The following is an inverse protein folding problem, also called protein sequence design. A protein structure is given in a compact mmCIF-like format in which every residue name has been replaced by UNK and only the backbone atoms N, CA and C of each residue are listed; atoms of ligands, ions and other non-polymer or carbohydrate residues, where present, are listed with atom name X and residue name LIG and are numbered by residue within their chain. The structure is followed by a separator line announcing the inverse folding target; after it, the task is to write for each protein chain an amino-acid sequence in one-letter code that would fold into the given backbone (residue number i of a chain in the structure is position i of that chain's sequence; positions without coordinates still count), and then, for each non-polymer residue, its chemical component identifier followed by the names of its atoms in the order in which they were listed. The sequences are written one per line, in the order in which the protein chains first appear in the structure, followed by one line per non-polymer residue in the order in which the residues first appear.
data_IF_547239557689
#
_entry.id   IF_547239557689
#
_cell.length_a   1.000
_cell.length_b   1.000
_cell.length_c   1.000
_cell.angle_alpha   90.00
_cell.angle_beta   90.00
_cell.angle_gamma   90.00
#
_symmetry.space_group_name_H-M   'P 1'
#
loop_
_entity.id
_entity.type
_entity.pdbx_description
1 polymer ?
#
# COMPACT_ATOMS: atom_id res chain seq x y z
N UNK A 1 -15.03 2.30 23.59
CA UNK A 1 -14.53 2.68 23.11
C UNK A 1 -13.73 2.21 21.81
N UNK A 2 -13.55 3.48 20.83
CA UNK A 2 -12.83 3.72 19.31
C UNK A 2 -11.12 3.69 19.80
N UNK A 3 -10.70 3.44 18.62
CA UNK A 3 -9.01 4.18 18.38
C UNK A 3 -9.43 5.43 17.93
N UNK A 4 -8.17 6.30 18.33
CA UNK A 4 -7.99 7.35 17.44
C UNK A 4 -6.99 7.09 16.19
N UNK A 5 -6.91 7.10 14.91
CA UNK A 5 -5.90 7.32 13.95
C UNK A 5 -5.46 8.15 13.39
N UNK A 6 -3.52 8.36 13.44
CA UNK A 6 -2.91 9.29 12.67
C UNK A 6 -2.57 8.19 11.20
N UNK A 7 -3.57 8.67 10.31
CA UNK A 7 -2.82 8.17 8.73
C UNK A 7 -2.00 9.22 8.29
N UNK A 8 -1.19 9.03 7.69
CA UNK A 8 0.46 9.82 7.64
C UNK A 8 0.50 9.19 5.31
N UNK A 9 0.26 9.97 4.68
CA UNK A 9 0.23 9.59 3.29
C UNK A 9 -1.05 9.00 2.79
N UNK A 10 -2.04 9.41 3.08
CA UNK A 10 -3.56 8.63 3.41
C UNK A 10 -3.97 8.06 2.45
N UNK A 11 -4.14 8.65 1.16
CA UNK A 11 -4.46 8.35 -0.22
C UNK A 11 -5.56 8.55 -0.28
N UNK A 12 -6.61 7.19 -0.38
CA UNK A 12 -7.97 6.92 -0.12
C UNK A 12 -8.56 6.28 0.94
N UNK A 13 -7.76 6.89 2.29
CA UNK A 13 -8.02 6.11 3.02
C UNK A 13 -8.33 4.71 3.32
N UNK A 14 -6.95 3.97 2.63
CA UNK A 14 -6.96 2.36 2.94
C UNK A 14 -7.00 2.07 4.18
N UNK A 15 -6.30 2.38 4.97
CA UNK A 15 -6.23 2.19 6.65
C UNK A 15 -7.86 2.09 7.25
N UNK A 16 -8.48 2.81 6.79
CA UNK A 16 -9.92 3.07 7.48
C UNK A 16 -10.41 2.05 7.08
N UNK A 17 -10.29 1.56 5.44
CA UNK A 17 -10.96 0.50 5.18
C UNK A 17 -10.67 -0.80 5.79
N UNK A 18 -9.76 -0.82 5.87
CA UNK A 18 -8.86 -2.25 6.44
C UNK A 18 -9.37 -2.12 8.12
N UNK A 19 -9.82 -1.24 8.88
CA UNK A 19 -10.37 -0.87 10.18
C UNK A 19 -11.33 -1.12 10.43
N UNK A 20 -12.61 -1.05 9.36
CA UNK A 20 -13.68 -1.79 9.18
C UNK A 20 -13.73 -2.75 9.11
N UNK A 21 -12.80 -3.47 7.86
CA UNK A 21 -13.15 -4.77 7.56
C UNK A 21 -12.87 -5.42 8.99
N UNK A 22 -11.79 -4.97 9.82
CA UNK A 22 -11.28 -5.95 11.18
C UNK A 22 -12.91 -5.92 12.19
N UNK A 23 -13.40 -4.96 12.13
CA UNK A 23 -14.38 -4.64 13.21
C UNK A 23 -13.78 -3.53 14.21
N UNK A 24 -13.12 -3.05 13.76
CA UNK A 24 -12.07 -2.27 14.79
C UNK A 24 -13.18 -0.76 15.09
N UNK A 25 -13.13 -0.44 16.12
CA UNK A 25 -13.99 0.99 15.73
C UNK A 25 -13.39 2.14 16.11
N UNK A 26 -13.46 3.34 15.09
CA UNK A 26 -12.47 4.10 14.77
C UNK A 26 -13.26 5.64 15.90
N UNK A 27 -12.70 5.97 16.36
CA UNK A 27 -13.54 7.00 17.23
C UNK A 27 -13.24 8.42 16.79
N UNK A 28 -11.64 8.66 16.21
CA UNK A 28 -11.44 9.50 15.10
C UNK A 28 -9.86 9.53 14.13
N UNK A 29 -10.54 9.83 13.18
CA UNK A 29 -9.01 9.15 11.86
C UNK A 29 -8.99 10.12 11.45
N UNK A 30 -7.92 11.30 11.84
CA UNK A 30 -6.88 12.41 11.17
C UNK A 30 -5.98 11.47 9.81
N UNK A 31 -6.18 12.19 8.87
CA UNK A 31 -5.45 12.09 7.47
C UNK A 31 -4.78 12.77 6.76
N UNK A 32 -3.21 12.97 6.58
CA UNK A 32 -2.45 13.58 6.13
C UNK A 32 -2.29 13.19 4.69
N UNK A 33 -2.74 14.12 4.11
CA UNK A 33 -2.82 13.63 2.50
C UNK A 33 -2.60 15.21 1.81
N UNK A 34 -1.96 15.31 0.62
CA UNK A 34 -2.26 16.63 -0.23
C UNK A 34 -2.73 15.88 -1.73
N UNK A 35 -2.78 14.98 -2.34
CA UNK A 35 -3.08 14.73 -3.48
C UNK A 35 -5.13 15.05 -3.07
N UNK A 36 -5.54 15.93 -4.13
CA UNK A 36 -6.76 16.65 -4.10
C UNK A 36 -7.68 15.76 -4.46
N UNK A 37 -7.65 14.69 -5.20
CA UNK A 37 -8.51 13.30 -6.09
C UNK A 37 -8.33 12.25 -4.96
N UNK A 38 -6.94 12.16 -4.52
CA UNK A 38 -7.21 11.23 -2.88
C UNK A 38 -7.82 11.40 -1.93
N UNK A 39 -8.17 12.73 -2.16
CA UNK A 39 -9.11 13.48 -0.44
C UNK A 39 -10.68 13.97 -0.88
N UNK A 40 -10.59 13.58 -1.92
CA UNK A 40 -11.89 13.85 -2.54
C UNK A 40 -12.91 12.40 -2.39
N UNK A 41 -11.83 11.25 -2.92
CA UNK A 41 -12.56 9.78 -2.86
C UNK A 41 -12.69 9.45 -1.22
N UNK A 42 -11.89 9.91 -0.47
CA UNK A 42 -11.38 9.59 0.87
C UNK A 42 -12.76 10.25 1.44
N UNK A 43 -13.10 11.52 1.13
CA UNK A 43 -14.31 12.34 1.69
C UNK A 43 -15.78 11.83 1.22
N UNK A 44 -15.53 11.24 0.29
CA UNK A 44 -16.84 10.69 -0.31
C UNK A 44 -17.40 9.38 0.42
N UNK A 45 -16.88 9.16 0.95
CA UNK A 45 -16.85 7.44 1.55
C UNK A 45 -16.47 7.52 2.86
N UNK A 46 -15.81 8.60 3.65
CA UNK A 46 -15.71 8.78 5.23
C UNK A 46 -15.85 10.24 5.31
N UNK A 47 -17.14 10.95 5.29
CA UNK A 47 -16.78 12.45 5.64
C UNK A 47 -16.39 12.64 6.88
N UNK A 48 -16.59 11.83 7.84
CA UNK A 48 -16.19 12.21 9.21
C UNK A 48 -14.23 12.32 9.29
N UNK A 49 -13.66 11.76 8.11
CA UNK A 49 -12.03 11.81 8.53
C UNK A 49 -11.92 13.03 8.62
N UNK A 50 -11.16 13.29 9.38
CA UNK A 50 -10.52 15.22 9.28
C UNK A 50 -8.83 15.43 8.87
N UNK A 51 -9.22 15.52 7.79
CA UNK A 51 -7.62 16.22 6.75
C UNK A 51 -6.62 17.22 7.14
N UNK A 52 -6.14 16.68 7.83
CA UNK A 52 -5.11 17.21 8.40
C UNK A 52 -3.86 18.49 7.49
N UNK A 53 -3.69 17.96 6.24
CA UNK A 53 -3.07 18.33 5.29
C UNK A 53 -1.46 17.78 5.02
N UNK A 54 -1.12 18.85 4.52
CA UNK A 54 0.60 17.86 4.37
C UNK A 54 1.30 17.96 5.74
N UNK A 55 2.19 16.65 5.82
CA UNK A 55 2.62 16.19 7.08
C UNK A 55 3.48 17.04 7.53
N UNK A 56 4.47 18.05 6.80
CA UNK A 56 5.71 18.57 6.97
C UNK A 56 4.88 20.04 7.85
N UNK A 57 3.58 20.19 7.67
CA UNK A 57 2.93 21.35 8.91
C UNK A 57 2.57 20.86 10.27
N UNK A 58 2.20 19.32 10.45
CA UNK A 58 1.74 18.32 11.66
C UNK A 58 2.63 19.24 13.14
N UNK A 59 2.07 19.54 14.03
CA UNK A 59 2.58 19.90 15.55
C UNK A 59 2.20 18.61 15.99
N UNK A 60 3.36 17.75 16.11
CA UNK A 60 3.66 16.46 17.26
C UNK A 60 2.21 16.52 18.66
N UNK A 61 2.11 17.87 18.69
CA UNK A 61 1.04 18.20 20.36
C UNK A 61 0.02 17.89 20.00
N UNK A 62 -0.29 18.11 19.01
CA UNK A 62 -1.97 18.18 18.34
C UNK A 62 -2.47 16.56 18.32
N UNK A 63 -1.55 15.29 18.14
CA UNK A 63 -1.92 14.17 17.89
C UNK A 63 -1.40 13.35 19.10
N UNK A 64 -1.13 13.48 20.56
CA UNK A 64 -0.71 12.70 21.55
C UNK A 64 -1.47 11.65 22.04
N UNK A 65 -2.38 11.95 21.80
CA UNK A 65 -3.64 10.40 21.97
C UNK A 65 -4.05 9.72 21.11
N UNK A 66 -3.24 9.31 19.95
CA UNK A 66 -3.30 8.87 18.89
C UNK A 66 -2.51 7.41 19.36
N UNK A 67 -3.79 6.38 19.16
CA UNK A 67 -3.44 5.03 19.52
C UNK A 67 -2.79 4.07 18.29
N UNK A 68 -2.87 4.72 17.03
CA UNK A 68 -2.70 3.78 16.00
C UNK A 68 -1.98 5.10 14.70
N UNK A 69 -0.76 4.80 14.39
CA UNK A 69 -0.29 5.52 13.38
C UNK A 69 -0.04 4.94 12.08
N UNK A 70 -0.77 4.98 11.33
CA UNK A 70 -0.51 4.59 9.82
C UNK A 70 0.11 5.57 8.95
N UNK A 71 1.19 4.85 7.89
CA UNK A 71 2.20 5.76 7.34
C UNK A 71 2.17 4.44 5.47
N UNK A 72 2.25 4.88 4.57
CA UNK A 72 2.88 4.48 3.04
C UNK A 72 3.47 5.50 3.12
N UNK A 73 4.93 5.54 3.16
CA UNK A 73 5.74 6.88 2.96
C UNK A 73 6.57 6.80 1.29
N UNK A 74 6.09 7.94 0.54
CA UNK A 74 6.81 7.93 -0.76
C UNK A 74 8.14 7.26 -1.00
N UNK A 75 8.17 6.06 -1.93
CA UNK A 75 9.07 5.30 -2.35
C UNK A 75 10.35 5.99 -2.90
N UNK A 76 9.94 6.85 -3.87
CA UNK A 76 10.86 7.23 -5.09
C UNK A 76 12.44 7.37 -4.56
N UNK A 77 12.55 7.78 -3.32
CA UNK A 77 14.36 8.06 -3.42
C UNK A 77 14.77 6.19 -3.39
N UNK A 78 13.71 5.38 -2.17
CA UNK A 78 14.12 4.09 -2.34
C UNK A 78 13.90 3.20 -3.48
N UNK A 79 13.40 3.11 -4.03
CA UNK A 79 12.75 2.27 -5.41
C UNK A 79 14.25 1.37 -5.85
N UNK A 80 13.76 0.36 -6.16
CA UNK A 80 14.56 -0.10 -7.35
C UNK A 80 14.61 0.32 -8.57
N UNK A 81 13.85 1.16 -8.93
CA UNK A 81 13.64 1.62 -10.35
C UNK A 81 13.71 3.09 -10.33
N UNK A 82 14.14 3.87 -8.87
CA UNK A 82 14.85 5.80 -8.47
C UNK A 82 16.25 5.44 -8.70
N UNK A 83 16.84 6.50 -9.26
CA UNK A 83 18.05 7.08 -9.19
C UNK A 83 18.60 7.08 -7.36
N UNK A 84 19.68 5.62 -7.08
CA UNK A 84 19.87 6.01 -5.52
C UNK A 84 20.27 6.79 -5.05
N UNK A 85 19.48 7.86 -5.10
CA UNK A 85 19.53 9.13 -4.25
C UNK A 85 19.19 9.25 -3.02
N UNK A 86 19.18 8.14 -2.13
CA UNK A 86 18.73 7.87 -0.92
C UNK A 86 18.38 8.98 0.31
N UNK A 87 19.12 9.96 0.31
CA UNK A 87 18.96 10.85 1.72
C UNK A 87 19.12 12.10 0.69
N UNK A 88 19.77 12.77 0.13
CA UNK A 88 19.53 13.88 -0.52
C UNK A 88 18.58 13.87 -1.48
N UNK A 89 17.54 12.95 -1.89
CA UNK A 89 16.55 13.35 -2.52
C UNK A 89 15.26 13.92 -1.65
N UNK A 90 14.86 14.79 -2.28
CA UNK A 90 13.68 15.49 -1.44
C UNK A 90 12.75 14.66 -1.43
N UNK A 91 12.56 13.58 -1.73
CA UNK A 91 11.23 12.79 -1.61
C UNK A 91 11.69 11.72 0.02
N UNK A 92 12.72 11.57 -0.10
CA UNK A 92 13.24 10.95 1.36
C UNK A 92 12.92 11.53 2.70
N UNK A 93 13.37 12.86 2.30
CA UNK A 93 13.09 13.84 3.45
C UNK A 93 11.34 13.77 4.32
N UNK A 94 10.53 13.23 3.12
CA UNK A 94 9.01 12.57 3.87
C UNK A 94 8.91 12.03 4.83
N UNK A 95 9.86 10.47 4.58
CA UNK A 95 10.44 9.70 5.21
C UNK A 95 10.38 10.07 7.06
N UNK A 96 11.58 10.99 7.07
CA UNK A 96 12.32 11.60 8.27
C UNK A 96 10.78 12.31 9.07
N UNK A 97 9.84 13.02 8.08
CA UNK A 97 9.10 13.68 8.66
C UNK A 97 7.97 12.47 9.24
N UNK A 98 7.95 11.38 8.78
CA UNK A 98 7.23 10.54 9.63
C UNK A 98 8.10 10.31 10.46
N UNK A 99 9.10 10.01 10.61
CA UNK A 99 10.26 9.81 11.92
C UNK A 99 10.03 10.01 13.02
N UNK A 100 9.80 11.89 12.54
CA UNK A 100 9.77 12.76 13.39
C UNK A 100 8.44 12.98 14.01
N UNK A 101 7.58 12.67 13.54
CA UNK A 101 6.33 12.60 14.48
C UNK A 101 6.08 11.34 15.31
N UNK A 102 6.83 9.87 14.63
CA UNK A 102 6.72 8.64 15.16
C UNK A 102 7.51 8.91 16.28
N UNK A 103 8.34 10.01 16.73
CA UNK A 103 9.40 9.81 17.60
C UNK A 103 8.60 10.32 18.73
N UNK A 104 8.07 11.38 18.23
CA UNK A 104 7.20 12.67 19.20
C UNK A 104 6.01 12.08 19.45
N UNK A 105 5.33 11.27 18.93
CA UNK A 105 3.71 10.91 19.72
C UNK A 105 4.01 9.44 20.03
N UNK A 106 5.37 8.72 19.63
CA UNK A 106 4.85 7.21 20.25
C UNK A 106 3.70 7.03 20.89
N UNK A 107 3.04 6.50 19.41
CA UNK A 107 1.59 5.70 19.51
C UNK A 107 1.98 4.26 19.74
N UNK A 108 0.65 4.06 20.37
CA UNK A 108 0.85 2.51 21.04
C UNK A 108 1.25 1.70 20.07
N UNK A 109 0.64 1.82 18.89
CA UNK A 109 0.86 0.91 17.29
C UNK A 109 1.03 2.00 16.23
N UNK A 110 2.08 1.36 14.99
CA UNK A 110 2.38 2.21 14.06
C UNK A 110 1.99 0.88 13.07
N UNK A 111 1.92 1.36 11.82
CA UNK A 111 2.57 0.43 10.87
C UNK A 111 3.11 1.80 9.84
N UNK A 112 3.86 0.94 9.36
CA UNK A 112 4.84 1.45 7.70
C UNK A 112 4.93 0.48 6.84
N UNK A 113 4.02 1.12 5.59
CA UNK A 113 4.12 0.05 4.21
C UNK A 113 5.37 0.91 3.15
N UNK A 114 6.49 -0.20 2.68
CA UNK A 114 7.18 0.61 1.68
C UNK A 114 7.07 -0.27 0.53
N UNK A 115 7.46 -0.13 -0.76
CA UNK A 115 7.57 -1.42 -1.67
C UNK A 115 9.20 -1.67 -1.41
N UNK A 116 8.77 -2.84 -2.22
CA UNK A 116 10.20 -3.85 -2.35
C UNK A 116 11.36 -2.72 -2.75
N UNK A 117 12.57 -3.11 -1.80
CA UNK A 117 13.72 -2.09 -2.28
C UNK A 117 15.18 -3.13 -1.56
N UNK A 118 16.41 -2.50 -1.61
CA UNK A 118 17.66 -2.56 -1.66
C UNK A 118 17.88 -3.21 0.04
N UNK A 119 18.32 -4.38 0.41
CA UNK A 119 18.96 -5.00 1.52
C UNK A 119 19.38 -3.10 2.97
N UNK A 120 20.62 -2.49 1.96
CA UNK A 120 20.68 -1.13 2.69
C UNK A 120 19.92 -0.49 2.98
N UNK A 121 18.71 -0.16 2.26
CA UNK A 121 17.87 0.89 2.53
C UNK A 121 16.55 0.09 3.97
N UNK A 122 16.30 -1.21 2.98
CA UNK A 122 15.79 -1.75 4.75
C UNK A 122 16.19 -1.93 5.77
N UNK A 123 17.42 -1.72 6.24
CA UNK A 123 18.73 -1.59 6.95
C UNK A 123 18.30 -0.31 7.81
N UNK A 124 18.68 0.63 7.26
CA UNK A 124 18.38 2.14 7.39
C UNK A 124 16.60 2.55 8.05
N UNK A 125 15.86 2.04 7.40
CA UNK A 125 14.09 2.25 7.90
C UNK A 125 14.08 1.28 9.29
N UNK A 126 14.31 0.33 9.30
CA UNK A 126 14.46 -0.36 10.18
C UNK A 126 15.70 -0.02 11.66
N UNK A 127 16.52 0.33 11.36
CA UNK A 127 17.25 0.96 12.46
C UNK A 127 16.48 2.49 13.07
N UNK A 128 16.03 3.58 11.89
CA UNK A 128 15.12 4.25 12.19
C UNK A 128 13.63 4.37 13.06
N UNK A 129 13.21 3.12 12.46
CA UNK A 129 11.64 3.28 13.26
C UNK A 129 12.10 2.46 14.68
N UNK A 130 13.39 1.65 14.73
CA UNK A 130 13.40 1.00 16.07
C UNK A 130 14.36 1.75 17.37
N UNK A 131 14.55 2.93 16.95
CA UNK A 131 15.42 4.20 17.20
C UNK A 131 14.09 4.92 18.19
N UNK A 132 13.41 5.31 17.66
CA UNK A 132 11.66 5.61 18.17
C UNK A 132 11.00 5.32 19.65
N UNK A 133 11.31 4.03 19.68
CA UNK A 133 11.15 3.18 20.92
C UNK A 133 12.00 2.40 21.81
N UNK A 134 11.99 2.81 22.89
CA UNK A 134 12.70 1.75 24.20
C UNK A 134 11.87 0.52 24.66
N UNK A 135 12.73 -0.10 24.79
CA UNK A 135 12.60 -1.38 25.47
C UNK A 135 11.22 -1.93 26.42
N UNK A 136 10.57 -0.96 26.91
CA UNK A 136 9.31 -0.64 27.87
C UNK A 136 7.98 -0.23 27.00
N UNK A 137 8.55 0.54 25.66
CA UNK A 137 7.10 0.80 24.83
C UNK A 137 6.83 -0.51 23.85
N UNK A 138 7.30 -1.42 23.76
CA UNK A 138 7.29 -2.79 22.84
C UNK A 138 7.37 -4.15 23.50
N UNK A 139 6.30 -4.60 23.01
CA UNK A 139 5.98 -6.24 23.35
C UNK A 139 7.58 -6.81 23.26
N UNK A 140 8.20 -8.03 24.06
CA UNK A 140 8.87 -8.89 24.17
C UNK A 140 9.92 -9.22 23.05
N UNK A 141 9.17 -9.78 21.89
CA UNK A 141 9.63 -9.88 20.95
C UNK A 141 10.30 -9.07 20.07
N UNK A 142 10.00 -7.88 20.42
CA UNK A 142 10.90 -7.18 19.53
C UNK A 142 12.15 -6.43 20.83
N UNK A 143 12.38 -6.82 21.35
CA UNK A 143 13.77 -7.11 22.26
C UNK A 143 14.34 -7.68 22.14
N UNK A 144 15.84 -7.47 22.56
CA UNK A 144 16.25 -8.39 23.25
C UNK A 144 16.75 -8.65 24.12
N UNK A 145 17.56 -9.72 25.19
CA UNK A 145 17.54 -9.64 26.32
C UNK A 145 18.52 -8.79 26.88
N UNK A 146 19.13 -7.99 26.12
CA UNK A 146 19.62 -6.16 26.98
C UNK A 146 19.19 -4.97 26.76
N UNK A 147 17.81 -5.25 26.40
CA UNK A 147 17.00 -4.46 25.85
C UNK A 147 17.14 -3.82 24.75
N UNK A 148 17.75 -4.14 23.70
CA UNK A 148 17.69 -3.66 22.45
C UNK A 148 16.69 -3.50 21.88
N UNK A 149 15.88 -2.77 21.03
CA UNK A 149 14.90 -2.43 20.25
C UNK A 149 14.77 -2.75 18.86
N UNK A 150 14.67 -4.09 18.40
CA UNK A 150 14.31 -4.19 16.81
C UNK A 150 13.27 -4.81 16.20
N UNK A 151 12.68 -3.38 15.36
CA UNK A 151 11.50 -3.84 14.42
C UNK A 151 11.51 -4.16 13.48
N UNK A 152 11.91 -5.30 12.82
CA UNK A 152 11.94 -5.94 11.40
C UNK A 152 10.68 -5.83 10.54
N UNK A 153 11.13 -5.99 9.60
CA UNK A 153 10.29 -5.59 8.11
C UNK A 153 9.48 -7.01 8.16
N UNK A 154 8.09 -7.38 7.84
CA UNK A 154 7.85 -8.31 7.54
C UNK A 154 7.65 -8.25 6.00
N UNK A 155 7.97 -9.36 5.29
CA UNK A 155 7.32 -9.01 3.88
C UNK A 155 6.30 -9.82 3.39
N UNK A 156 5.26 -9.17 3.10
CA UNK A 156 4.36 -9.64 2.86
C UNK A 156 3.82 -9.74 1.04
N UNK A 157 3.36 -10.17 0.51
CA UNK A 157 2.92 -10.29 -1.08
C UNK A 157 1.10 -10.77 -1.00
N UNK A 158 0.24 -9.59 -1.37
CA UNK A 158 -1.14 -9.11 -1.44
C UNK A 158 -1.78 -10.64 -2.00
N UNK A 159 -0.49 -10.91 -2.87
CA UNK A 159 -1.49 -12.01 -4.01
C UNK A 159 -2.27 -13.45 -3.32
N UNK A 160 -1.77 -13.83 -1.79
CA UNK A 160 -1.78 -14.55 -0.72
C UNK A 160 -3.34 -14.25 -0.36
N UNK A 161 -3.92 -12.88 -0.69
CA UNK A 161 -5.87 -12.73 -0.57
C UNK A 161 -6.01 -11.99 -1.13
N UNK A 162 -5.45 -11.73 -2.38
CA UNK A 162 -5.91 -11.17 -3.60
C UNK A 162 -5.79 -11.51 -4.72
N UNK A 163 -6.16 -11.46 -6.34
CA UNK A 163 -5.75 -11.90 -6.91
C UNK A 163 -4.47 -10.69 -7.88
N UNK A 164 -4.11 -10.20 -7.14
CA UNK A 164 -3.13 -9.14 -7.48
C UNK A 164 -1.57 -9.34 -6.78
N UNK A 165 -0.46 -9.58 -7.55
CA UNK A 165 0.57 -9.81 -6.72
C UNK A 165 1.38 -8.80 -6.50
N UNK A 166 1.49 -8.19 -4.99
CA UNK A 166 2.16 -6.85 -5.06
C UNK A 166 2.47 -6.77 -3.58
N UNK A 167 3.89 -7.25 -4.10
CA UNK A 167 5.08 -7.37 -2.73
C UNK A 167 5.33 -6.05 -2.07
N UNK A 168 5.19 -6.24 -0.68
CA UNK A 168 5.46 -4.86 0.36
C UNK A 168 6.53 -5.39 1.54
N UNK A 169 7.11 -4.49 2.43
CA UNK A 169 7.55 -4.56 3.30
C UNK A 169 6.41 -3.82 4.04
N UNK A 170 6.62 -4.01 5.24
CA UNK A 170 5.72 -3.50 6.53
C UNK A 170 6.41 -3.61 7.41
N UNK A 171 6.44 -2.17 8.75
CA UNK A 171 7.05 -2.19 9.89
C UNK A 171 6.02 -2.06 10.95
N UNK A 172 5.99 -2.84 11.72
CA UNK A 172 5.14 -2.22 13.01
C UNK A 172 5.46 -2.86 14.39
N UNK A 173 5.36 -2.48 15.06
CA UNK A 173 5.47 -2.80 16.74
C UNK A 173 3.96 -3.78 17.12
N UNK A 174 3.14 -3.96 16.12
CA UNK A 174 1.77 -4.93 16.59
C UNK A 174 2.35 -6.14 16.65
N UNK A 175 2.03 -6.39 18.15
CA UNK A 175 3.21 -7.82 17.95
C UNK A 175 1.98 -9.14 17.50
N UNK A 176 3.12 -10.69 17.26
CA UNK A 176 2.12 -11.80 16.67
C UNK A 176 1.79 -11.91 15.15
N UNK A 177 2.33 -11.08 14.39
CA UNK A 177 2.11 -10.80 13.07
C UNK A 177 2.64 -12.40 12.53
N UNK A 178 1.79 -12.79 11.74
CA UNK A 178 2.04 -13.71 10.54
C UNK A 178 1.57 -13.72 9.34
N UNK A 179 2.10 -14.41 8.40
CA UNK A 179 2.16 -14.35 7.18
C UNK A 179 0.32 -14.63 7.13
N UNK A 180 -0.10 -14.10 5.99
CA UNK A 180 -1.85 -14.64 5.53
C UNK A 180 -1.38 -15.66 5.13
N UNK A 181 -2.40 -16.53 4.89
CA UNK A 181 -3.03 -17.59 4.02
C UNK A 181 -3.21 -17.62 2.87
N UNK A 182 -2.71 -18.31 2.20
CA UNK A 182 -2.96 -18.12 0.67
C UNK A 182 -4.59 -18.67 0.48
N UNK A 183 -5.38 -17.39 0.12
CA UNK A 183 -6.55 -17.92 -0.39
C UNK A 183 -7.07 -18.68 -1.63
N UNK A 184 -6.13 -18.53 -2.51
CA UNK A 184 -5.98 -18.84 -3.95
C UNK A 184 -6.86 -18.54 -5.09
N UNK A 185 -7.20 -16.70 -4.27
CA UNK A 185 -8.02 -16.12 -5.46
C UNK A 185 -6.98 -15.73 -6.33
N UNK A 186 -7.74 -15.76 -7.87
CA UNK A 186 -6.50 -15.58 -8.75
C UNK A 186 -7.87 -14.51 -9.84
N UNK A 187 -7.89 -14.04 -11.38
CA UNK A 187 -8.15 -12.81 -12.18
C UNK A 187 -9.36 -13.77 -12.69
N UNK A 188 -9.71 -14.86 -12.18
CA UNK A 188 -11.09 -15.62 -12.68
C UNK A 188 -11.89 -15.02 -11.68
N UNK A 189 -11.23 -14.91 -10.74
CA UNK A 189 -12.65 -14.96 -9.61
C UNK A 189 -13.23 -13.72 -9.39
N UNK A 190 -12.23 -12.53 -9.80
CA UNK A 190 -12.93 -10.97 -9.82
C UNK A 190 -12.82 -10.09 -11.30
N UNK A 191 -12.88 -10.75 -12.38
CA UNK A 191 -13.21 -10.67 -13.62
C UNK A 191 -14.56 -10.17 -13.95
N UNK A 192 -15.00 -9.16 -14.41
CA UNK A 192 -16.40 -8.84 -14.54
C UNK A 192 -16.28 -9.61 -15.98
N UNK A 193 -18.22 -9.74 -16.29
CA UNK A 193 -18.43 -10.14 -17.30
C UNK A 193 -18.60 -9.50 -18.56
N UNK A 194 -18.94 -7.86 -18.28
CA UNK A 194 -18.51 -6.81 -19.62
C UNK A 194 -17.02 -6.83 -19.35
N UNK A 195 -16.48 -6.90 -20.70
CA UNK A 195 -15.11 -6.32 -21.07
C UNK A 195 -14.98 -4.92 -21.95
N UNK A 196 -13.90 -4.15 -21.57
CA UNK A 196 -13.79 -3.42 -22.87
C UNK A 196 -13.17 -3.73 -24.02
N UNK A 197 -13.98 -3.69 -25.00
CA UNK A 197 -13.36 -4.24 -26.51
C UNK A 197 -12.29 -3.47 -27.20
N UNK A 198 -11.61 -2.66 -26.77
CA UNK A 198 -10.39 -1.72 -27.03
C UNK A 198 -9.36 -2.99 -27.82
N UNK A 199 -8.81 -3.13 -28.69
CA UNK A 199 -8.08 -4.03 -29.02
C UNK A 199 -6.26 -3.49 -28.87
N UNK A 200 -5.97 -4.67 -28.35
CA UNK A 200 -4.55 -4.08 -27.91
C UNK A 200 -3.68 -4.80 -29.03
N UNK A 201 -2.87 -3.98 -29.89
CA UNK A 201 -1.65 -4.63 -30.44
C UNK A 201 -0.53 -5.74 -29.89
N UNK A 202 -0.53 -6.98 -30.56
CA UNK A 202 0.39 -7.74 -30.35
C UNK A 202 1.73 -7.38 -30.24
N UNK A 203 2.15 -6.85 -29.17
CA UNK A 203 3.71 -6.58 -29.16
C UNK A 203 4.41 -7.77 -28.59
N UNK A 204 5.94 -7.48 -28.37
CA UNK A 204 6.56 -8.09 -27.44
C UNK A 204 6.58 -7.29 -25.96
N UNK A 205 6.16 -6.02 -25.62
CA UNK A 205 6.02 -4.94 -24.90
C UNK A 205 4.85 -5.36 -24.54
N UNK A 206 3.78 -5.83 -25.01
CA UNK A 206 2.69 -6.16 -24.10
C UNK A 206 2.38 -7.74 -24.06
N UNK A 207 3.30 -7.89 -24.86
CA UNK A 207 3.13 -9.74 -24.62
C UNK A 207 3.48 -9.89 -22.63
N UNK A 208 4.07 -9.33 -22.47
CA UNK A 208 4.76 -10.06 -20.81
C UNK A 208 3.61 -9.25 -19.97
N UNK A 209 2.45 -8.69 -20.27
CA UNK A 209 1.74 -8.04 -19.61
C UNK A 209 0.23 -9.42 -19.85
N UNK A 210 0.54 -10.24 -20.66
CA UNK A 210 -0.76 -10.74 -20.51
C UNK A 210 -0.78 -11.98 -19.55
N UNK A 211 -1.92 -12.40 -18.86
CA UNK A 211 -2.37 -13.26 -17.83
C UNK A 211 -3.72 -13.97 -17.86
N UNK A 212 -3.05 -15.06 -18.06
CA UNK A 212 -4.48 -16.06 -17.83
C UNK A 212 -4.91 -15.92 -16.91
N UNK A 213 -6.51 -16.55 -16.62
CA UNK A 213 -7.34 -16.34 -15.76
C UNK A 213 -7.11 -17.05 -14.13
N UNK A 214 -6.44 -18.13 -14.61
CA UNK A 214 -5.73 -18.91 -13.42
C UNK A 214 -4.65 -18.02 -12.56
N UNK A 215 -3.94 -16.96 -12.83
CA UNK A 215 -2.77 -16.60 -12.77
C UNK A 215 -3.20 -15.02 -11.46
N UNK A 216 -2.31 -14.93 -10.98
CA UNK A 216 -2.61 -13.38 -10.44
C UNK A 216 -2.43 -11.94 -11.66
N UNK A 217 -3.02 -10.65 -11.71
CA UNK A 217 -2.76 -10.10 -12.22
C UNK A 217 -1.37 -9.28 -12.19
N UNK A 218 -0.69 -8.31 -12.43
CA UNK A 218 0.45 -7.49 -12.42
C UNK A 218 0.43 -6.36 -10.75
N UNK A 219 1.37 -6.24 -10.21
CA UNK A 219 0.95 -4.61 -9.68
C UNK A 219 0.35 -3.52 -10.35
N UNK A 220 -0.64 -3.15 -9.74
CA UNK A 220 -1.27 -2.09 -10.41
C UNK A 220 -0.15 -0.68 -10.37
N UNK A 221 0.05 0.10 -10.78
CA UNK A 221 0.86 1.42 -11.03
C UNK A 221 0.14 2.62 -11.10
N UNK A 222 0.25 3.75 -11.06
CA UNK A 222 -0.19 5.12 -10.84
C UNK A 222 -0.10 5.20 -12.61
N UNK A 223 0.39 4.46 -13.18
CA UNK A 223 0.81 4.93 -15.06
C UNK A 223 -0.25 3.93 -15.63
N UNK A 224 -1.10 2.83 -14.64
CA UNK A 224 -1.89 2.25 -15.86
C UNK A 224 -3.07 2.82 -16.37
N UNK A 225 -3.24 3.73 -16.25
CA UNK A 225 -3.94 4.81 -17.12
C UNK A 225 -3.99 5.27 -18.48
N UNK A 226 -2.97 5.04 -18.56
CA UNK A 226 -1.71 5.42 -20.03
C UNK A 226 -2.03 4.08 -20.87
N UNK A 227 -2.81 3.11 -20.54
CA UNK A 227 -2.98 2.20 -21.23
C UNK A 227 -2.39 0.94 -21.51
N UNK A 228 -2.46 -0.17 -22.44
CA UNK A 228 -1.40 -0.70 -22.77
C UNK A 228 -0.19 -1.04 -22.66
N UNK A 229 0.60 -1.69 -22.28
CA UNK A 229 2.14 -1.83 -22.55
C UNK A 229 2.68 -1.33 -21.25
N UNK A 230 1.99 -0.26 -20.36
CA UNK A 230 2.63 1.07 -19.52
C UNK A 230 2.46 -0.35 -18.15
N UNK A 231 3.38 -0.02 -17.24
CA UNK A 231 3.68 -1.06 -16.13
C UNK A 231 2.48 -1.06 -15.08
N UNK A 232 2.31 -2.26 -14.48
CA UNK A 232 0.94 -2.51 -14.41
C UNK A 232 -0.70 -2.72 -14.56
N UNK A 233 -0.34 -2.74 -15.90
CA UNK A 233 -1.55 -2.92 -16.81
C UNK A 233 -1.53 -4.83 -16.75
N UNK A 234 -3.00 -5.19 -16.45
CA UNK A 234 -3.14 -6.47 -16.86
C UNK A 234 -3.72 -6.67 -18.00
N UNK A 235 -3.46 -7.55 -19.00
CA UNK A 235 -4.15 -8.23 -20.12
C UNK A 235 -4.44 -9.30 -19.97
N UNK A 236 -5.61 -9.66 -20.14
CA UNK A 236 -6.45 -11.27 -20.01
C UNK A 236 -6.92 -11.24 -21.32
N UNK A 237 -6.54 -12.14 -21.62
CA UNK A 237 -7.03 -12.84 -23.42
C UNK A 237 -8.33 -13.40 -23.28
N UNK A 238 -9.49 -13.08 -23.74
CA UNK A 238 -10.73 -13.99 -23.92
C UNK A 238 -10.47 -15.53 -24.73
N UNK A 239 -9.47 -15.59 -25.25
CA UNK A 239 -9.43 -17.34 -25.73
C UNK A 239 -7.72 -17.60 -24.98
N UNK A 240 -7.82 -18.59 -24.51
CA UNK A 240 -6.47 -19.22 -24.14
C UNK A 240 -5.40 -18.72 -25.45
N UNK A 241 -4.36 -18.22 -24.63
CA UNK A 241 -3.07 -18.21 -25.82
C UNK A 241 -2.28 -19.43 -25.85
N UNK A 242 -2.43 -20.21 -27.42
CA UNK A 242 -1.31 -21.07 -28.22
C UNK A 242 -0.21 -20.60 -28.48
N UNK A 243 0.69 -21.04 -26.76
CA UNK A 243 2.10 -20.91 -27.63
C UNK A 243 2.52 -20.98 -29.30
N UNK A 244 2.46 -20.37 -30.01
CA UNK A 244 3.05 -20.16 -31.06
C UNK A 244 1.73 -19.07 -32.45
N UNK A 245 0.72 -18.97 -32.14
CA UNK A 245 -0.14 -18.24 -32.74
C UNK A 245 -0.13 -16.72 -32.44
N UNK A 246 -0.10 -16.26 -33.66
CA UNK A 246 -0.58 -14.64 -33.19
C UNK A 246 -1.99 -14.45 -33.06
N UNK A 247 -1.57 -13.51 -32.05
CA UNK A 247 -3.15 -13.23 -31.29
C UNK A 247 -3.37 -11.83 -31.98
N UNK A 248 -4.51 -11.75 -32.89
CA UNK A 248 -5.45 -10.85 -33.70
C UNK A 248 -6.34 -9.52 -32.78
N UNK A 249 -6.60 -10.60 -31.51
CA UNK A 249 -7.18 -9.59 -30.86
C UNK A 249 -7.52 -10.03 -29.33
N UNK A 250 -6.84 -9.23 -28.33
CA UNK A 250 -6.77 -9.36 -27.28
C UNK A 250 -7.72 -8.34 -26.73
N UNK A 251 -8.72 -8.91 -25.56
CA UNK A 251 -9.67 -7.83 -25.08
C UNK A 251 -8.82 -7.10 -23.48
N UNK A 252 -9.14 -6.05 -23.42
CA UNK A 252 -8.80 -5.32 -21.89
C UNK A 252 -10.14 -5.22 -20.97
N UNK A 253 -9.93 -5.95 -19.96
CA UNK A 253 -10.98 -5.67 -19.15
C UNK A 253 -10.54 -5.07 -17.95
N UNK A 254 -11.37 -3.35 -17.45
CA UNK A 254 -11.62 -2.99 -16.74
C UNK A 254 -11.46 -3.31 -15.42
N UNK A 255 -10.91 -3.36 -14.13
CA UNK A 255 -11.40 -3.71 -13.17
C UNK A 255 -12.08 -2.63 -12.12
N UNK A 256 -13.33 -2.84 -12.32
CA UNK A 256 -13.88 -1.84 -11.46
C UNK A 256 -14.44 -3.25 -10.00
N UNK A 257 -14.16 -2.71 -8.62
CA UNK A 257 -14.18 -3.62 -7.86
C UNK A 257 -15.51 -2.96 -7.43
N UNK A 258 -16.78 -3.37 -7.73
CA UNK A 258 -17.53 -3.07 -6.78
C UNK A 258 -17.50 -3.81 -5.33
N UNK A 259 -17.01 -3.14 -3.94
CA UNK A 259 -17.39 -3.41 -3.05
C UNK A 259 -18.72 -2.90 -2.44
N UNK A 260 -19.80 -3.72 -2.31
CA UNK A 260 -21.01 -3.44 -1.50
C UNK A 260 -21.00 -2.38 -0.69
N UNK A 261 -21.41 -1.34 -1.16
CA UNK A 261 -21.76 0.13 -0.19
C UNK A 261 -20.58 1.10 -0.51
N UNK A 262 -19.56 0.74 -0.89
CA UNK A 262 -18.59 1.93 -1.97
C UNK A 262 -19.03 2.11 -3.10
N UNK A 263 -19.09 3.35 -3.10
CA UNK A 263 -19.39 4.05 -4.59
C UNK A 263 -17.84 3.83 -5.18
N UNK A 264 -18.06 3.37 -6.64
CA UNK A 264 -16.90 2.85 -7.47
C UNK A 264 -15.53 3.51 -7.05
N UNK A 265 -14.61 2.68 -6.06
CA UNK A 265 -13.08 3.20 -5.98
C UNK A 265 -12.64 2.71 -6.64
N UNK A 266 -11.79 3.33 -7.61
CA UNK A 266 -10.64 3.40 -9.18
C UNK A 266 -9.35 2.86 -7.95
N UNK A 267 -9.27 1.22 -8.39
CA UNK A 267 -8.08 0.62 -7.17
C UNK A 267 -6.62 1.06 -7.69
N UNK A 268 -6.82 2.81 -7.83
CA UNK A 268 -5.38 3.32 -8.54
C UNK A 268 -4.65 3.33 -8.04
N UNK A 269 -4.63 3.09 -6.57
CA UNK A 269 -3.34 3.85 -5.30
C UNK A 269 -3.44 2.86 -4.05
N UNK A 270 -3.86 1.17 -4.71
CA UNK A 270 -3.45 0.90 -2.97
C UNK A 270 -1.82 -0.32 -3.61
#
# INVERSE_FOLDING_TARGET
MGIKVLSLFDGMSCGRIALDQLGIPVEKYYASEIDKYAIQVSQANYPEIEQVGDICNLDPKDYQDVDLMLAGSPCQGFSFAGKQLAFDDPRSALFFEFIRLLKAIKPKYFLLENVRMKKEFLEIITQQVSECYEADDVAPEFKDILGNVTINPHFINSSLVSAQSRQRYYWTNIPGIKQPEDRGIVLRDILETETDERPVKDTKRNQRHYKNEDEKSLCMTATMYKGAGNNGMTLVPQKPIKVGMNVEEVKVRKHEVDIPGLQTLSLIHI
#
